data_IF_705047587637
#
_entry.id   IF_705047587637
#
_cell.length_a   1.000
_cell.length_b   1.000
_cell.length_c   1.000
_cell.angle_alpha   90.00
_cell.angle_beta   90.00
_cell.angle_gamma   90.00
#
_symmetry.space_group_name_H-M   'P 1'
#
loop_
_entity.id
_entity.type
_entity.pdbx_description
1 polymer ?
#
# COMPACT_ATOMS: atom_id res chain seq x y z
N UNK A 1 -15.30 12.66 -12.19
CA UNK A 1 -15.15 14.24 -11.36
C UNK A 1 -15.03 13.71 -10.78
N UNK A 2 -16.32 13.50 -10.24
CA UNK A 2 -16.54 13.42 -8.50
C UNK A 2 -15.13 12.60 -7.86
N UNK A 3 -15.30 11.37 -8.21
CA UNK A 3 -14.17 10.60 -7.42
C UNK A 3 -12.96 11.45 -8.06
N UNK A 4 -12.31 12.17 -8.64
CA UNK A 4 -11.13 12.90 -8.80
C UNK A 4 -11.54 14.08 -7.93
N UNK A 5 -12.46 14.47 -7.72
CA UNK A 5 -12.33 15.67 -6.18
C UNK A 5 -12.24 14.91 -5.29
N UNK A 6 -13.09 14.21 -4.95
CA UNK A 6 -12.70 13.65 -3.78
C UNK A 6 -11.27 13.03 -3.46
N UNK A 7 -10.70 12.08 -3.68
CA UNK A 7 -9.34 12.05 -4.02
C UNK A 7 -8.81 13.06 -3.75
N UNK A 8 -8.31 13.71 -4.62
CA UNK A 8 -7.80 15.31 -4.51
C UNK A 8 -8.21 15.80 -3.16
N UNK A 9 -9.36 15.66 -2.47
CA UNK A 9 -9.38 16.32 -1.19
C UNK A 9 -8.73 15.74 0.20
N UNK A 10 -9.13 14.49 -0.16
CA UNK A 10 -8.54 13.23 0.89
C UNK A 10 -7.04 13.61 0.76
N UNK A 11 -6.40 13.81 -0.64
CA UNK A 11 -5.29 14.41 -0.70
C UNK A 11 -4.18 15.72 0.36
N UNK A 12 -5.28 16.39 -0.14
CA UNK A 12 -5.24 17.83 0.43
C UNK A 12 -4.79 17.77 2.20
N UNK A 13 -6.11 17.08 2.51
CA UNK A 13 -6.78 17.27 3.69
C UNK A 13 -5.60 16.52 4.83
N UNK A 14 -5.09 15.65 4.39
CA UNK A 14 -3.84 14.72 4.69
C UNK A 14 -2.36 15.37 4.64
N UNK A 15 -2.48 15.85 3.69
CA UNK A 15 -1.08 16.62 3.22
C UNK A 15 -1.26 17.89 4.49
N UNK A 16 -1.90 18.49 4.74
CA UNK A 16 -2.24 19.63 6.21
C UNK A 16 -1.99 19.14 6.90
N UNK A 17 -2.72 17.93 7.39
CA UNK A 17 -2.85 16.74 8.73
C UNK A 17 -1.31 16.67 8.88
N UNK A 18 -0.67 16.41 7.81
CA UNK A 18 0.91 15.84 8.02
C UNK A 18 2.04 17.11 8.09
N UNK A 19 1.53 18.58 7.81
CA UNK A 19 2.57 19.36 8.45
C UNK A 19 2.08 20.08 9.84
N UNK A 20 0.64 19.94 10.17
CA UNK A 20 -0.08 20.87 10.76
C UNK A 20 0.24 19.75 12.56
N UNK A 21 -0.59 18.57 12.00
CA UNK A 21 -0.43 17.67 13.53
C UNK A 21 0.18 16.13 12.79
N UNK A 22 1.81 16.48 12.91
CA UNK A 22 2.26 15.15 12.32
C UNK A 22 2.16 14.17 14.04
N UNK A 23 2.08 14.63 15.05
CA UNK A 23 1.80 13.44 16.39
C UNK A 23 0.30 12.87 16.34
N UNK A 24 -0.64 13.66 15.62
CA UNK A 24 -1.95 12.97 15.59
C UNK A 24 -2.08 11.87 14.70
N UNK A 25 -1.61 11.85 13.68
CA UNK A 25 -1.28 10.93 12.42
C UNK A 25 -0.47 9.72 13.37
N UNK A 26 0.85 9.91 14.11
CA UNK A 26 1.48 9.24 14.64
C UNK A 26 0.46 8.51 15.54
N UNK A 27 0.28 8.97 16.07
CA UNK A 27 -1.38 8.19 17.45
C UNK A 27 -1.69 7.38 17.08
N UNK A 28 -2.65 7.83 15.81
CA UNK A 28 -3.70 6.99 15.10
C UNK A 28 -3.15 5.95 14.02
N UNK A 29 -2.00 5.93 13.95
CA UNK A 29 -1.00 5.04 13.39
C UNK A 29 -0.99 3.84 14.48
N UNK A 30 -0.38 4.91 15.49
CA UNK A 30 0.27 3.31 16.89
C UNK A 30 -1.18 2.92 17.24
N UNK A 31 -1.96 3.51 17.26
CA UNK A 31 -3.63 2.84 17.56
C UNK A 31 -4.00 1.79 16.73
N UNK A 32 -4.04 2.15 15.46
CA UNK A 32 -4.60 1.49 14.12
C UNK A 32 -3.57 -0.19 14.74
N UNK A 33 -1.97 -0.01 14.54
CA UNK A 33 -0.93 -1.30 14.49
C UNK A 33 -1.32 -1.47 16.12
N UNK A 34 -1.67 -1.55 17.11
CA UNK A 34 -2.15 -2.15 17.64
C UNK A 34 -3.17 -2.75 18.05
N UNK A 35 -4.48 -2.41 16.99
CA UNK A 35 -5.60 -3.41 16.82
C UNK A 35 -5.78 -4.49 15.97
N UNK A 36 -4.95 -3.46 15.35
CA UNK A 36 -4.65 -4.97 13.64
C UNK A 36 -3.02 -5.12 13.83
N UNK A 37 -2.18 -5.61 14.67
CA UNK A 37 -1.19 -6.38 14.28
C UNK A 37 -1.25 -7.50 13.65
N UNK A 38 -0.90 -6.95 12.13
CA UNK A 38 -0.80 -7.98 10.97
C UNK A 38 -0.10 -9.10 11.36
N UNK A 39 0.74 -9.00 12.33
CA UNK A 39 1.47 -10.87 12.49
C UNK A 39 0.43 -11.22 12.93
N UNK A 40 0.06 -11.38 14.04
CA UNK A 40 -0.72 -12.98 14.44
C UNK A 40 -2.18 -13.22 13.68
N UNK A 41 -2.66 -11.76 12.86
CA UNK A 41 -4.03 -12.24 12.05
C UNK A 41 -3.55 -12.84 10.74
N UNK A 42 -2.27 -12.15 10.08
CA UNK A 42 -2.15 -12.90 9.26
C UNK A 42 -1.25 -14.21 9.02
N UNK A 43 -1.35 -14.64 10.50
CA UNK A 43 -0.63 -15.94 10.97
C UNK A 43 -1.82 -16.51 10.90
N UNK A 44 -2.93 -16.59 11.56
CA UNK A 44 -4.13 -17.34 11.61
C UNK A 44 -4.88 -17.85 10.28
N UNK A 45 -4.67 -16.68 9.58
CA UNK A 45 -5.43 -16.71 7.90
C UNK A 45 -4.62 -16.89 6.62
N UNK A 46 -2.78 -17.54 7.19
CA UNK A 46 -2.47 -17.77 6.01
C UNK A 46 -3.00 -18.37 4.97
N UNK A 47 -3.67 -19.99 5.19
CA UNK A 47 -3.77 -20.93 4.33
C UNK A 47 -4.83 -20.10 3.84
N UNK A 48 -6.21 -19.56 3.74
CA UNK A 48 -7.02 -19.15 2.91
C UNK A 48 -6.25 -18.25 2.50
N UNK A 49 -5.57 -16.97 2.87
CA UNK A 49 -5.33 -15.75 2.16
C UNK A 49 -4.41 -16.63 0.85
N UNK A 50 -3.29 -17.67 1.73
CA UNK A 50 -2.53 -18.39 0.22
C UNK A 50 -3.01 -19.12 -1.02
N UNK A 51 -4.28 -19.78 -0.28
CA UNK A 51 -5.14 -20.45 -1.82
C UNK A 51 -5.48 -18.83 -2.68
N UNK A 52 -6.36 -18.01 -1.99
CA UNK A 52 -7.18 -17.20 -2.69
C UNK A 52 -5.62 -16.17 -3.89
N UNK A 53 -5.17 -16.14 -2.91
CA UNK A 53 -3.61 -15.49 -4.00
C UNK A 53 -3.41 -16.42 -4.94
N UNK A 54 -3.11 -17.65 -4.67
CA UNK A 54 -2.62 -18.74 -5.56
C UNK A 54 -3.80 -18.82 -6.90
N UNK A 55 -4.91 -18.86 -6.78
CA UNK A 55 -6.01 -18.80 -7.89
C UNK A 55 -6.08 -17.14 -8.81
N UNK A 56 -6.14 -16.52 -7.73
CA UNK A 56 -5.79 -15.10 -8.93
C UNK A 56 -4.30 -14.82 -9.32
N UNK A 57 -3.36 -15.71 -8.99
CA UNK A 57 -2.29 -15.56 -9.75
C UNK A 57 -2.53 -16.23 -10.90
N UNK A 58 -2.82 -17.60 -10.97
CA UNK A 58 -3.08 -18.24 -12.21
C UNK A 58 -4.13 -17.70 -12.99
N UNK A 59 -5.31 -17.02 -12.67
CA UNK A 59 -6.35 -16.35 -13.43
C UNK A 59 -5.92 -15.16 -14.22
N UNK A 60 -4.82 -13.93 -13.41
CA UNK A 60 -4.28 -13.03 -14.01
C UNK A 60 -2.97 -13.54 -15.15
N UNK A 61 -2.52 -14.81 -15.09
CA UNK A 61 -1.56 -15.51 -15.92
C UNK A 61 -2.34 -15.22 -16.62
N UNK A 62 -3.37 -16.22 -16.88
CA UNK A 62 -4.41 -17.03 -17.80
C UNK A 62 -5.08 -15.83 -18.74
N UNK A 63 -5.27 -14.98 -17.98
CA UNK A 63 -5.81 -13.43 -18.84
C UNK A 63 -5.09 -12.91 -19.60
N UNK A 64 -3.91 -12.85 -18.89
CA UNK A 64 -2.84 -11.63 -19.25
C UNK A 64 -1.96 -12.42 -20.46
N UNK A 65 -2.09 -13.79 -20.61
CA UNK A 65 -1.39 -14.57 -21.71
C UNK A 65 -2.16 -14.09 -23.03
N UNK A 66 -3.23 -14.32 -23.14
CA UNK A 66 -4.51 -13.78 -23.71
C UNK A 66 -4.29 -12.16 -24.31
N UNK A 67 -3.97 -11.20 -23.65
CA UNK A 67 -3.98 -10.14 -24.24
C UNK A 67 -2.37 -9.19 -24.00
N UNK A 68 -1.26 -9.89 -24.29
CA UNK A 68 -0.08 -9.40 -24.69
C UNK A 68 0.49 -8.60 -24.15
N UNK A 69 0.28 -8.08 -22.94
CA UNK A 69 0.55 -7.05 -22.18
C UNK A 69 1.66 -7.85 -20.51
N UNK A 70 2.74 -7.72 -21.73
CA UNK A 70 4.64 -8.35 -20.87
C UNK A 70 4.60 -8.09 -19.67
N UNK A 71 4.62 -6.84 -19.06
CA UNK A 71 4.62 -6.14 -17.90
C UNK A 71 3.75 -6.66 -16.82
N UNK A 72 2.84 -6.80 -17.27
CA UNK A 72 1.81 -7.39 -16.03
C UNK A 72 1.85 -8.90 -15.69
N UNK A 73 2.82 -9.74 -16.13
CA UNK A 73 3.49 -11.13 -16.38
C UNK A 73 3.71 -11.32 -15.34
N UNK A 74 5.17 -10.11 -15.31
CA UNK A 74 5.23 -10.24 -13.83
C UNK A 74 5.03 -10.15 -13.10
N UNK A 75 4.02 -9.39 -12.38
CA UNK A 75 2.98 -9.22 -11.62
C UNK A 75 2.69 -10.49 -11.22
N UNK A 76 2.04 -10.96 -12.17
CA UNK A 76 1.24 -12.90 -11.38
C UNK A 76 2.31 -13.89 -11.65
N UNK A 77 3.43 -13.71 -11.72
CA UNK A 77 4.43 -14.41 -11.31
C UNK A 77 5.02 -14.28 -10.24
N UNK A 78 5.15 -13.17 -9.76
CA UNK A 78 5.52 -12.40 -8.32
C UNK A 78 4.14 -13.02 -7.23
N UNK A 79 2.88 -12.77 -7.80
CA UNK A 79 1.73 -13.34 -7.03
C UNK A 79 1.84 -14.76 -6.87
N UNK A 80 2.41 -15.32 -7.67
CA UNK A 80 2.22 -16.63 -7.53
C UNK A 80 3.62 -17.26 -6.65
N UNK A 81 4.64 -16.86 -6.59
CA UNK A 81 5.74 -16.92 -5.94
C UNK A 81 5.47 -16.88 -4.56
N UNK A 82 4.69 -15.24 -4.20
CA UNK A 82 4.28 -15.36 -2.72
C UNK A 82 3.34 -15.92 -1.72
N UNK A 83 2.20 -16.37 -3.20
CA UNK A 83 1.34 -17.10 -2.91
C UNK A 83 1.98 -18.80 -2.42
N UNK A 84 3.20 -19.17 -2.65
CA UNK A 84 3.67 -20.64 -2.95
C UNK A 84 4.70 -20.16 -1.66
N UNK A 85 5.53 -19.16 -1.70
CA UNK A 85 6.30 -18.82 0.28
C UNK A 85 5.31 -19.11 0.55
N UNK A 86 3.71 -18.04 1.03
CA UNK A 86 3.09 -18.28 1.99
C UNK A 86 2.50 -19.38 2.53
N UNK A 87 2.26 -20.09 1.91
CA UNK A 87 1.40 -21.93 2.17
C UNK A 87 2.70 -22.74 2.46
N UNK A 88 3.90 -22.83 1.83
CA UNK A 88 5.13 -23.61 2.02
C UNK A 88 5.99 -22.98 3.09
N UNK A 89 6.53 -22.30 3.15
CA UNK A 89 7.55 -21.28 3.83
C UNK A 89 7.21 -20.14 4.55
N UNK A 90 6.61 -20.03 5.61
CA UNK A 90 5.48 -18.64 6.01
C UNK A 90 6.81 -17.80 6.34
N UNK A 91 8.06 -18.64 7.38
CA UNK A 91 8.96 -17.90 8.25
C UNK A 91 9.64 -17.16 7.32
N UNK A 92 10.18 -17.69 6.18
CA UNK A 92 10.92 -16.78 4.90
C UNK A 92 9.99 -15.51 4.94
N UNK A 93 8.91 -15.47 4.97
CA UNK A 93 7.70 -14.08 4.47
C UNK A 93 8.56 -13.30 5.72
N UNK A 94 7.98 -13.68 7.00
CA UNK A 94 8.41 -12.96 8.04
C UNK A 94 9.48 -12.64 7.89
N UNK A 95 10.43 -13.50 7.66
CA UNK A 95 11.77 -12.78 8.03
C UNK A 95 12.42 -11.88 7.30
N UNK A 96 11.87 -11.57 5.71
CA UNK A 96 12.02 -10.67 4.53
C UNK A 96 11.38 -9.44 4.94
N UNK A 97 9.87 -9.49 5.37
CA UNK A 97 9.29 -8.69 6.43
C UNK A 97 9.88 -8.25 7.41
N UNK A 98 10.57 -8.59 8.46
CA UNK A 98 10.95 -8.07 9.60
C UNK A 98 12.23 -7.44 8.94
N UNK A 99 13.30 -7.71 7.98
CA UNK A 99 14.51 -7.36 7.36
C UNK A 99 13.82 -5.94 6.53
N UNK A 100 12.88 -5.78 5.84
CA UNK A 100 12.21 -4.87 5.48
C UNK A 100 11.80 -3.68 6.56
N UNK A 101 11.24 -4.20 6.97
CA UNK A 101 10.73 -3.21 8.45
C UNK A 101 11.65 -2.51 9.04
N UNK A 102 13.22 -3.24 9.50
CA UNK A 102 14.60 -2.65 9.87
C UNK A 102 15.11 -1.70 9.11
N UNK A 103 14.90 -1.95 8.11
CA UNK A 103 15.49 -1.20 6.83
C UNK A 103 14.79 0.28 6.75
N UNK A 104 13.50 -0.08 6.46
CA UNK A 104 12.31 1.26 6.66
C UNK A 104 11.39 1.42 7.47
N UNK A 105 12.27 1.76 8.90
CA UNK A 105 10.99 2.18 9.77
C UNK A 105 10.47 3.60 9.10
N UNK A 106 8.81 3.04 9.45
CA UNK A 106 7.84 4.19 8.81
C UNK A 106 8.17 5.36 9.33
N UNK A 107 7.71 4.93 11.18
CA UNK A 107 7.47 6.14 12.02
C UNK A 107 8.73 7.11 12.27
N UNK A 108 10.35 7.20 12.11
CA UNK A 108 11.26 7.45 12.10
C UNK A 108 11.47 8.62 10.92
N UNK A 109 11.77 7.73 9.51
CA UNK A 109 11.85 7.91 8.10
C UNK A 109 10.62 8.80 7.44
N UNK A 110 9.34 8.36 8.09
CA UNK A 110 8.03 9.68 8.08
C UNK A 110 8.44 10.81 8.31
N UNK A 111 8.37 10.61 9.76
CA UNK A 111 9.02 12.09 10.40
C UNK A 111 9.90 12.72 9.93
N UNK A 112 11.37 12.25 9.61
CA UNK A 112 12.42 13.08 8.76
C UNK A 112 11.71 13.62 7.57
N UNK A 113 10.61 13.40 6.68
CA UNK A 113 10.40 13.96 5.47
C UNK A 113 9.37 14.57 5.68
N UNK A 114 8.27 14.54 6.73
CA UNK A 114 7.02 14.66 6.35
C UNK A 114 6.83 16.12 5.93
N UNK A 115 8.24 16.98 5.94
CA UNK A 115 7.44 18.04 5.03
C UNK A 115 7.26 18.11 3.59
N UNK A 116 8.66 17.30 3.01
CA UNK A 116 8.71 16.93 1.51
C UNK A 116 6.98 16.10 0.97
N UNK A 117 7.36 15.23 1.85
CA UNK A 117 6.11 14.60 1.46
C UNK A 117 4.42 15.06 1.67
N UNK A 118 4.39 15.80 2.85
CA UNK A 118 3.09 16.80 2.98
C UNK A 118 2.98 17.87 1.78
N UNK A 119 3.80 18.47 1.81
CA UNK A 119 4.05 19.56 0.41
C UNK A 119 3.84 18.98 -0.96
N UNK A 120 4.09 17.16 -1.19
CA UNK A 120 3.93 16.86 -1.99
C UNK A 120 2.56 16.49 -2.49
N UNK A 121 1.60 16.01 -1.33
CA UNK A 121 0.42 15.65 -1.02
C UNK A 121 -0.27 17.00 -1.46
N UNK A 122 -0.11 18.24 -1.23
CA UNK A 122 -0.87 19.39 -0.71
C UNK A 122 -0.79 19.63 -2.75
N UNK A 123 0.42 19.78 -3.23
CA UNK A 123 0.47 20.44 -4.46
C UNK A 123 0.19 19.21 -5.64
N UNK A 124 0.10 18.11 -5.19
CA UNK A 124 -0.94 17.12 -5.98
C UNK A 124 -1.88 17.32 -5.92
N UNK A 125 -2.86 17.30 -4.67
CA UNK A 125 -4.24 17.20 -4.48
C UNK A 125 -4.72 18.57 -5.12
N UNK A 126 -3.86 19.97 -5.00
CA UNK A 126 -4.34 21.19 -5.37
C UNK A 126 -4.50 20.51 -6.89
N UNK A 127 -3.59 20.26 -7.52
CA UNK A 127 -3.10 20.37 -9.01
C UNK A 127 -4.37 19.16 -9.49
N UNK A 128 -4.83 17.94 -8.86
CA UNK A 128 -5.89 17.02 -9.24
C UNK A 128 -7.30 17.83 -9.12
N UNK A 129 -7.57 18.72 -8.03
CA UNK A 129 -9.04 19.85 -7.82
C UNK A 129 -8.95 20.49 -9.08
N UNK A 130 -7.46 21.32 -9.26
CA UNK A 130 -7.61 22.48 -10.05
C UNK A 130 -7.97 21.57 -11.49
N UNK A 131 -7.06 20.67 -11.89
CA UNK A 131 -7.10 20.00 -13.36
C UNK A 131 -8.93 19.35 -13.21
N UNK A 132 -9.54 18.73 -12.29
CA UNK A 132 -10.67 18.81 -12.56
C UNK A 132 -11.99 19.66 -12.34
N UNK A 133 -11.75 20.80 -12.39
CA UNK A 133 -12.55 22.04 -12.41
C UNK A 133 -12.32 22.93 -13.32
N UNK A 134 -10.99 22.84 -13.76
CA UNK A 134 -10.16 23.96 -15.07
C UNK A 134 -10.42 23.52 -16.28
N UNK A 135 -10.61 22.41 -16.61
CA UNK A 135 -11.19 21.51 -17.86
C UNK A 135 -12.46 22.19 -17.92
N UNK A 136 -12.89 23.35 -18.27
CA UNK A 136 -13.51 23.58 -19.76
C UNK A 136 -12.38 23.89 -20.57
#
# INVERSE_FOLDING_TARGET
MIYIISIGGISVFFGLLLLVAPNTILSIERRANKIYMTDPTFMQYRVPFGIGLFFASIFIIYSLINESTEYLIIIGVLALVFSLMLLLTPKAIFSLERQANRVYMTDPTFMKYRIPFGMFLLLSGAFMIYSSIGYF
#
